data_IF_770256087710
#
_entry.id   IF_770256087710
#
_cell.length_a   1.000
_cell.length_b   1.000
_cell.length_c   1.000
_cell.angle_alpha   90.00
_cell.angle_beta   90.00
_cell.angle_gamma   90.00
#
_symmetry.space_group_name_H-M   'P 1'
#
loop_
_entity.id
_entity.type
_entity.pdbx_description
1 polymer ?
#
# COMPACT_ATOMS: atom_id res chain seq x y z
N UNK A 1 8.31 -1.62 10.90
CA UNK A 1 7.88 -0.50 10.61
C UNK A 1 6.83 -1.21 9.31
N UNK A 2 5.77 -0.07 9.14
CA UNK A 2 4.74 -0.61 8.17
C UNK A 2 5.03 -0.83 6.46
N UNK A 3 5.71 -0.22 6.04
CA UNK A 3 6.23 -0.22 5.10
C UNK A 3 8.01 -0.50 4.54
N UNK A 4 8.10 -0.66 3.49
CA UNK A 4 9.88 -0.96 3.62
C UNK A 4 9.92 -2.42 3.56
N UNK A 5 11.12 -2.81 2.88
CA UNK A 5 12.59 -3.67 3.17
C UNK A 5 12.29 -4.16 4.64
N UNK A 6 11.76 -5.19 4.69
CA UNK A 6 11.35 -6.44 6.14
C UNK A 6 10.34 -6.52 6.92
N UNK A 7 8.99 -5.43 5.61
CA UNK A 7 7.93 -5.49 6.48
C UNK A 7 7.64 -6.87 6.38
N UNK A 8 6.99 -6.58 7.62
CA UNK A 8 6.02 -7.63 7.70
C UNK A 8 4.39 -7.94 7.22
N UNK A 9 3.77 -6.89 6.50
CA UNK A 9 2.59 -6.53 6.34
C UNK A 9 2.29 -7.22 5.06
N UNK A 10 2.90 -7.49 4.10
CA UNK A 10 3.21 -8.56 3.32
C UNK A 10 2.57 -10.26 3.30
N UNK A 11 3.95 -10.43 4.53
CA UNK A 11 3.23 -11.75 5.07
C UNK A 11 1.80 -12.28 5.86
N UNK A 12 1.55 -10.90 6.86
CA UNK A 12 0.39 -10.78 7.34
C UNK A 12 -0.86 -11.11 6.26
N UNK A 13 -0.63 -10.34 5.08
CA UNK A 13 -1.96 -9.90 4.10
C UNK A 13 -1.83 -11.40 3.08
N UNK A 14 -0.89 -12.24 3.16
CA UNK A 14 -0.61 -13.57 2.22
C UNK A 14 -1.28 -14.29 3.23
N UNK A 15 -1.06 -14.67 4.25
CA UNK A 15 -1.23 -15.55 5.49
C UNK A 15 -3.05 -15.03 5.55
N UNK A 16 -3.45 -13.76 5.97
CA UNK A 16 -4.60 -13.74 5.68
C UNK A 16 -5.64 -14.28 4.17
N UNK A 17 -5.01 -14.03 3.27
CA UNK A 17 -5.41 -14.28 2.14
C UNK A 17 -5.72 -16.07 2.06
N UNK A 18 -4.72 -16.55 2.98
CA UNK A 18 -4.48 -18.38 2.22
C UNK A 18 -5.71 -18.53 3.58
N UNK A 19 -5.82 -18.26 4.58
CA UNK A 19 -6.79 -18.20 5.70
C UNK A 19 -8.48 -17.69 5.36
N UNK A 20 -8.40 -17.48 3.75
CA UNK A 20 -9.52 -17.18 2.94
C UNK A 20 -9.90 -15.62 3.18
N UNK A 21 -9.03 -14.91 3.64
CA UNK A 21 -9.56 -13.48 3.13
C UNK A 21 -9.68 -13.15 1.55
N UNK A 22 -10.44 -12.00 1.48
CA UNK A 22 -10.92 -11.61 0.05
C UNK A 22 -9.78 -10.35 -0.45
N UNK A 23 -9.52 -10.81 -1.58
CA UNK A 23 -8.51 -9.97 -2.21
C UNK A 23 -9.37 -9.90 -4.08
N UNK A 24 -8.59 -9.18 -4.46
CA UNK A 24 -9.33 -8.60 -5.62
C UNK A 24 -8.16 -8.35 -6.95
N UNK A 25 -8.44 -8.95 -8.14
CA UNK A 25 -7.65 -8.29 -9.23
C UNK A 25 -6.79 -6.89 -9.70
N UNK A 26 -6.14 -6.65 -9.96
CA UNK A 26 -5.65 -5.20 -9.69
C UNK A 26 -6.47 -4.24 -11.29
N UNK A 27 -6.53 -5.02 -12.23
CA UNK A 27 -7.22 -4.69 -13.81
C UNK A 27 -8.50 -4.69 -13.74
N UNK A 28 -9.29 -5.76 -12.80
CA UNK A 28 -10.34 -5.79 -12.52
C UNK A 28 -10.86 -6.15 -11.03
N UNK A 29 -11.16 -5.15 -10.10
CA UNK A 29 -11.44 -4.72 -8.78
C UNK A 29 -12.74 -5.88 -8.66
N UNK A 30 -13.31 -5.81 -9.72
CA UNK A 30 -14.51 -7.22 -9.63
C UNK A 30 -14.24 -8.17 -9.26
N UNK A 31 -13.21 -8.98 -9.52
CA UNK A 31 -12.76 -10.25 -9.56
C UNK A 31 -11.73 -10.76 -8.45
N UNK A 32 -12.51 -11.44 -8.02
CA UNK A 32 -11.91 -11.76 -6.56
C UNK A 32 -10.49 -12.82 -7.11
N UNK A 33 -9.53 -12.68 -6.22
CA UNK A 33 -8.16 -13.63 -6.39
C UNK A 33 -8.09 -14.83 -5.35
N UNK A 34 -7.86 -15.75 -6.01
CA UNK A 34 -7.53 -17.05 -4.75
C UNK A 34 -6.02 -16.95 -4.63
N UNK A 35 -5.91 -17.41 -3.02
CA UNK A 35 -4.17 -17.60 -2.65
C UNK A 35 -3.21 -18.17 -4.09
N UNK A 36 -3.79 -19.23 -4.63
CA UNK A 36 -3.31 -19.82 -5.58
C UNK A 36 -2.43 -19.32 -6.98
N UNK A 37 -3.98 -18.61 -7.36
CA UNK A 37 -3.41 -17.58 -8.28
C UNK A 37 -2.50 -16.89 -7.93
N UNK A 38 -2.51 -16.15 -6.69
CA UNK A 38 -1.06 -15.15 -6.26
C UNK A 38 0.12 -16.11 -6.33
N UNK A 39 0.02 -17.37 -5.24
CA UNK A 39 1.08 -18.37 -5.36
C UNK A 39 1.44 -18.36 -6.96
N UNK A 40 0.49 -18.60 -7.67
CA UNK A 40 0.79 -19.25 -9.22
C UNK A 40 2.00 -17.86 -9.68
N UNK A 41 1.46 -16.55 -9.79
CA UNK A 41 2.13 -15.39 -9.85
C UNK A 41 3.47 -15.53 -9.02
N UNK A 42 3.89 -15.92 -7.92
CA UNK A 42 5.36 -15.97 -7.14
C UNK A 42 5.86 -17.07 -7.58
N UNK A 43 5.49 -18.09 -8.27
CA UNK A 43 6.25 -19.01 -8.40
C UNK A 43 6.53 -19.61 -10.02
N UNK A 44 5.30 -18.41 -11.14
CA UNK A 44 5.97 -18.40 -12.34
C UNK A 44 7.13 -18.05 -13.02
N UNK A 45 7.90 -19.33 -13.70
CA UNK A 45 7.09 -20.28 -13.97
C UNK A 45 8.18 -21.50 -14.12
N UNK A 46 6.96 -22.57 -13.68
CA UNK A 46 7.56 -23.99 -13.59
C UNK A 46 8.29 -24.59 -14.90
N UNK A 47 8.31 -24.13 -15.47
CA UNK A 47 8.62 -24.47 -17.12
C UNK A 47 9.98 -24.45 -17.64
N UNK A 48 10.34 -22.65 -16.61
CA UNK A 48 11.55 -22.41 -16.59
C UNK A 48 12.31 -23.28 -15.45
N UNK A 49 13.57 -23.50 -15.87
CA UNK A 49 14.44 -24.38 -14.89
C UNK A 49 14.65 -23.71 -13.76
N UNK A 50 13.89 -22.78 -13.03
CA UNK A 50 14.76 -22.19 -11.85
C UNK A 50 13.43 -21.93 -11.22
N UNK A 51 13.26 -22.49 -9.80
CA UNK A 51 12.28 -22.48 -8.98
C UNK A 51 12.26 -21.09 -8.01
N UNK A 52 12.21 -19.84 -8.22
CA UNK A 52 12.63 -19.09 -7.29
C UNK A 52 11.44 -19.03 -6.08
N UNK A 53 11.87 -19.19 -5.03
CA UNK A 53 11.29 -19.44 -3.88
C UNK A 53 11.21 -17.59 -3.06
N UNK A 54 10.20 -16.86 -3.33
CA UNK A 54 9.73 -15.60 -2.85
C UNK A 54 9.68 -15.97 -1.84
N UNK A 55 10.35 -15.12 -0.46
CA UNK A 55 10.04 -14.92 0.82
C UNK A 55 8.96 -13.76 0.86
N UNK A 56 7.89 -13.92 1.50
CA UNK A 56 7.03 -13.25 1.62
C UNK A 56 7.79 -11.30 2.23
N UNK A 57 8.56 -11.58 3.10
CA UNK A 57 9.57 -10.29 3.08
C UNK A 57 9.95 -9.31 1.97
N UNK A 58 10.38 -10.42 0.56
CA UNK A 58 10.07 -9.77 -0.50
C UNK A 58 9.48 -9.22 -1.24
N UNK A 59 8.43 -8.63 -0.57
CA UNK A 59 7.32 -8.65 -1.42
C UNK A 59 7.19 -6.91 -0.25
N UNK A 60 8.36 -6.18 -0.37
CA UNK A 60 8.40 -5.03 0.47
C UNK A 60 7.54 -3.81 -0.16
N UNK A 61 7.27 -3.83 -1.60
CA UNK A 61 6.12 -3.02 -2.20
C UNK A 61 4.44 -2.98 -1.68
N UNK A 62 4.39 -1.89 -1.82
CA UNK A 62 2.63 -2.05 -0.98
C UNK A 62 2.22 -0.12 -1.21
N UNK A 63 0.83 -0.22 -2.07
CA UNK A 63 0.53 0.69 -2.23
C UNK A 63 -0.65 1.06 -1.71
N UNK A 64 -0.55 2.09 -0.80
CA UNK A 64 -1.79 2.64 -0.32
C UNK A 64 -3.29 3.86 -0.99
N UNK A 65 -4.06 3.17 -1.36
CA UNK A 65 -5.23 3.82 -1.51
C UNK A 65 -5.72 4.51 -0.55
N UNK A 66 -6.14 6.11 -1.11
CA UNK A 66 -6.71 6.44 0.14
C UNK A 66 -7.66 8.09 -0.72
N UNK A 67 -8.96 8.14 -0.36
CA UNK A 67 -9.97 9.28 -0.42
C UNK A 67 -9.15 10.52 0.20
N UNK A 68 -9.13 11.89 -0.20
CA UNK A 68 -8.89 12.83 0.39
C UNK A 68 -10.50 13.78 0.02
N UNK A 69 -11.00 13.59 1.50
CA UNK A 69 -12.23 14.26 1.42
C UNK A 69 -12.44 16.08 2.53
N UNK A 70 -13.05 16.79 2.48
CA UNK A 70 -13.53 17.79 3.51
C UNK A 70 -15.02 17.28 4.22
N UNK A 71 -14.78 16.71 5.17
CA UNK A 71 -15.64 16.23 5.87
C UNK A 71 -16.51 17.62 6.50
N UNK A 72 -17.33 18.24 6.50
CA UNK A 72 -18.21 19.62 6.24
C UNK A 72 -18.84 19.35 7.43
N UNK A 73 -18.89 18.23 8.59
CA UNK A 73 -19.23 18.35 9.88
C UNK A 73 -17.77 18.45 10.52
N UNK A 74 -17.04 17.92 10.57
CA UNK A 74 -15.89 18.60 11.32
C UNK A 74 -15.15 19.73 10.77
N UNK A 75 -15.57 20.14 9.86
CA UNK A 75 -14.68 21.06 9.25
C UNK A 75 -13.22 20.96 8.97
N UNK A 76 -12.76 19.31 8.78
CA UNK A 76 -11.48 19.00 8.81
C UNK A 76 -11.32 18.27 7.14
N UNK A 77 -9.82 18.34 6.48
CA UNK A 77 -9.60 17.70 5.74
C UNK A 77 -8.97 16.23 6.18
N UNK A 78 -10.01 15.29 5.92
CA UNK A 78 -9.69 14.18 6.13
C UNK A 78 -9.28 12.85 5.06
N UNK A 79 -7.97 11.98 5.25
CA UNK A 79 -7.84 10.89 4.20
C UNK A 79 -8.68 9.65 5.22
N UNK A 80 -9.19 8.90 3.84
CA UNK A 80 -9.75 7.44 4.56
C UNK A 80 -9.03 6.51 3.89
N UNK A 81 -8.23 5.70 4.27
CA UNK A 81 -7.74 4.13 3.82
C UNK A 81 -8.88 3.74 2.91
N UNK A 82 -8.44 3.32 1.39
CA UNK A 82 -9.63 2.13 1.10
C UNK A 82 -9.70 1.16 0.79
N UNK A 83 -7.88 0.68 0.05
CA UNK A 83 -7.08 -0.55 -0.10
C UNK A 83 -5.61 -0.64 0.01
N UNK A 84 -5.08 -1.65 0.16
CA UNK A 84 -3.82 -2.02 -0.18
C UNK A 84 -3.90 -3.18 -0.67
N UNK A 85 -2.79 -2.30 -2.03
CA UNK A 85 -2.07 -3.40 -3.06
C UNK A 85 -1.24 -3.91 -3.13
N UNK A 86 -0.63 -4.97 -2.95
CA UNK A 86 0.37 -5.79 -3.08
C UNK A 86 0.94 -6.04 -4.04
N UNK A 87 2.47 -5.30 -4.90
CA UNK A 87 3.28 -5.46 -5.56
C UNK A 87 3.91 -6.86 -5.61
N UNK A 88 4.70 -7.45 -6.53
CA UNK A 88 6.20 -7.87 -6.88
C UNK A 88 6.73 -6.86 -7.48
N UNK A 89 7.94 -6.73 -6.35
CA UNK A 89 8.95 -5.75 -7.23
C UNK A 89 9.90 -5.91 -7.92
N UNK A 90 10.65 -5.02 -8.80
CA UNK A 90 11.00 -5.43 -10.24
C UNK A 90 11.84 -6.24 -10.39
N UNK A 91 12.75 -5.61 -8.84
CA UNK A 91 13.97 -6.76 -8.41
C UNK A 91 13.65 -8.38 -8.62
N UNK A 92 12.75 -8.47 -8.13
CA UNK A 92 12.11 -9.82 -7.65
C UNK A 92 11.13 -10.65 -8.88
N UNK A 93 10.32 -10.23 -10.23
CA UNK A 93 10.09 -10.03 -10.90
C UNK A 93 10.87 -10.81 -12.13
N UNK A 94 10.31 -12.06 -12.36
CA UNK A 94 11.19 -12.32 -13.62
C UNK A 94 10.83 -11.59 -15.02
N UNK A 95 9.90 -10.74 -15.09
CA UNK A 95 10.17 -9.65 -15.74
C UNK A 95 10.31 -8.87 -16.30
N UNK A 96 11.41 -8.17 -14.83
CA UNK A 96 12.22 -7.25 -15.05
C UNK A 96 11.29 -5.63 -14.75
N UNK A 97 9.69 -5.99 -14.24
CA UNK A 97 9.47 -5.08 -14.31
C UNK A 97 7.93 -5.46 -12.57
N UNK A 98 7.62 -3.86 -12.09
CA UNK A 98 6.51 -4.09 -10.97
C UNK A 98 5.49 -4.29 -11.78
N UNK A 99 4.65 -5.89 -10.57
CA UNK A 99 3.99 -6.55 -11.13
C UNK A 99 3.03 -6.56 -9.97
N UNK A 100 1.51 -6.25 -10.31
CA UNK A 100 0.68 -6.12 -9.06
C UNK A 100 0.25 -7.73 -8.95
N UNK A 101 0.72 -7.83 -7.58
CA UNK A 101 -0.09 -9.36 -7.23
C UNK A 101 -1.62 -9.15 -6.69
N UNK A 102 -1.96 -8.67 -5.44
CA UNK A 102 -3.68 -8.55 -4.94
C UNK A 102 -4.22 -7.22 -4.50
N UNK A 103 -4.97 -6.86 -4.48
CA UNK A 103 -5.77 -5.64 -3.89
C UNK A 103 -6.48 -6.07 -2.64
N UNK A 104 -6.15 -5.93 -1.31
CA UNK A 104 -7.15 -6.08 -0.61
C UNK A 104 -8.05 -4.47 -0.11
N UNK A 105 -9.16 -4.82 0.24
CA UNK A 105 -10.19 -3.70 0.64
C UNK A 105 -9.41 -3.16 2.40
N UNK A 106 -9.86 -2.30 2.74
CA UNK A 106 -9.09 -1.97 3.93
C UNK A 106 -10.10 -2.07 5.14
N UNK A 107 -11.54 -2.58 5.20
CA UNK A 107 -12.10 -3.33 5.56
C UNK A 107 -11.48 -4.80 5.66
N UNK A 108 -11.50 -5.29 5.04
CA UNK A 108 -10.89 -6.75 4.81
C UNK A 108 -9.18 -6.91 5.69
N UNK A 109 -8.61 -5.88 5.46
CA UNK A 109 -6.70 -5.57 6.03
C UNK A 109 -7.06 -5.45 7.40
N UNK A 110 -8.53 -4.53 7.99
CA UNK A 110 -8.82 -4.46 9.15
C UNK A 110 -9.21 -5.76 9.75
N UNK A 111 -10.26 -6.33 9.05
CA UNK A 111 -10.11 -7.66 9.83
C UNK A 111 -8.90 -9.08 9.59
N UNK A 112 -7.80 -8.74 9.12
CA UNK A 112 -6.57 -9.33 9.23
C UNK A 112 -5.76 -9.02 10.30
N UNK A 113 -5.85 -7.78 10.14
CA UNK A 113 -4.71 -7.35 11.28
C UNK A 113 -5.32 -7.15 12.85
N UNK A 114 -6.81 -7.23 12.66
CA UNK A 114 -7.61 -7.90 14.47
C UNK A 114 -6.78 -8.72 14.89
N UNK A 115 -7.07 -9.92 13.82
CA UNK A 115 -6.57 -11.45 14.01
C UNK A 115 -5.18 -11.43 14.37
N UNK A 116 -4.41 -10.81 13.66
CA UNK A 116 -3.01 -11.32 13.75
C UNK A 116 -2.11 -10.78 14.48
N UNK A 117 -1.57 -11.51 15.27
CA UNK A 117 -0.59 -10.77 16.40
C UNK A 117 0.63 -10.12 16.11
N UNK A 118 0.86 -10.58 14.97
CA UNK A 118 2.37 -9.81 14.63
C UNK A 118 1.87 -8.25 14.10
N UNK A 119 0.55 -8.13 13.98
CA UNK A 119 -0.07 -7.04 13.20
C UNK A 119 -0.14 -5.39 13.98
N UNK A 120 1.17 -5.48 15.06
CA UNK A 120 1.38 -4.40 15.84
C UNK A 120 2.46 -3.38 15.77
N UNK A 121 2.76 -2.22 16.32
CA UNK A 121 4.03 -1.70 15.91
C UNK A 121 5.07 -1.66 16.65
N UNK A 122 6.42 -2.20 16.95
CA UNK A 122 7.26 -1.84 17.51
C UNK A 122 7.46 -1.14 18.52
N UNK A 123 7.74 -1.57 19.61
CA UNK A 123 7.89 -0.06 20.80
C UNK A 123 9.18 1.01 20.29
N UNK A 124 9.00 1.68 20.07
CA UNK A 124 10.95 2.23 19.58
C UNK A 124 11.22 3.06 20.61
N UNK A 125 10.38 3.24 21.85
CA UNK A 125 11.01 4.07 23.00
C UNK A 125 9.94 3.49 24.11
N UNK A 126 10.60 2.92 25.66
CA UNK A 126 9.39 2.97 26.44
C UNK A 126 8.93 3.99 26.88
N UNK A 127 7.51 3.36 27.14
CA UNK A 127 5.99 4.29 27.07
C UNK A 127 5.58 4.39 26.09
N UNK A 128 5.46 4.02 25.09
CA UNK A 128 5.06 4.17 23.63
C UNK A 128 4.10 2.47 24.01
N UNK A 129 2.53 3.21 23.18
CA UNK A 129 1.58 2.51 23.01
C UNK A 129 1.76 1.31 21.93
N UNK A 130 1.89 -0.10 21.97
CA UNK A 130 1.56 -0.83 20.93
C UNK A 130 0.17 -0.81 19.92
N UNK A 131 0.38 -0.03 18.86
CA UNK A 131 -1.07 0.00 18.12
C UNK A 131 -0.98 -0.71 17.07
N UNK A 132 -2.03 -1.23 16.66
CA UNK A 132 -2.42 -2.23 15.57
C UNK A 132 -2.15 -1.75 14.72
N UNK A 133 -1.94 -2.18 13.33
CA UNK A 133 -1.37 -1.59 12.04
C UNK A 133 -2.92 -0.72 11.64
N UNK A 134 -4.32 -1.54 11.46
CA UNK A 134 -5.23 -0.77 11.45
C UNK A 134 -5.13 0.76 11.66
N UNK A 135 -4.93 0.97 13.16
CA UNK A 135 -4.85 1.94 14.12
C UNK A 135 -3.73 2.76 13.38
N UNK A 136 -2.43 2.43 13.30
CA UNK A 136 -1.63 3.05 12.48
C UNK A 136 -1.94 3.86 11.01
N UNK A 137 -2.43 3.21 10.55
CA UNK A 137 -3.24 3.23 8.98
C UNK A 137 -4.33 4.17 9.18
N UNK A 138 -4.98 4.32 10.27
CA UNK A 138 -6.07 5.81 10.53
C UNK A 138 -5.15 6.72 10.67
N UNK A 139 -4.41 7.11 11.58
CA UNK A 139 -3.53 7.51 12.48
C UNK A 139 -2.84 8.18 11.70
N UNK A 140 -2.81 7.75 9.98
CA UNK A 140 -1.51 8.27 9.35
C UNK A 140 0.05 8.08 9.96
N UNK A 141 0.39 7.19 10.83
CA UNK A 141 1.23 6.72 11.39
C UNK A 141 2.34 6.58 10.62
N UNK A 142 3.11 7.02 9.87
CA UNK A 142 3.86 5.79 8.61
C UNK A 142 4.69 6.39 8.13
N UNK A 143 5.39 6.14 7.59
CA UNK A 143 6.39 7.21 6.23
C UNK A 143 6.13 6.27 5.15
N UNK A 144 5.81 7.03 4.24
CA UNK A 144 5.46 6.58 2.84
C UNK A 144 5.85 7.71 1.89
N UNK A 145 5.46 7.65 0.63
CA UNK A 145 5.95 8.46 -0.73
C UNK A 145 4.86 8.52 -1.16
N UNK A 146 4.15 9.82 -1.67
CA UNK A 146 2.86 9.95 -2.51
C UNK A 146 3.96 9.23 -4.46
N UNK A 147 2.80 8.14 -4.91
CA UNK A 147 3.34 7.82 -6.16
C UNK A 147 2.59 8.41 -7.33
N UNK A 148 1.09 8.89 -6.72
CA UNK A 148 0.13 9.54 -7.21
C UNK A 148 -0.89 10.24 -7.04
N UNK A 149 -1.66 11.37 -7.52
CA UNK A 149 -2.75 11.94 -7.35
C UNK A 149 -2.92 11.77 -8.56
N UNK A 150 -4.93 12.36 -7.72
CA UNK A 150 -6.20 11.63 -8.97
C UNK A 150 -6.13 12.42 -10.07
N UNK A 151 -5.67 11.89 -11.29
CA UNK A 151 -5.85 12.53 -12.31
C UNK A 151 -6.49 11.27 -13.66
N UNK A 152 -6.93 12.68 -14.46
CA UNK A 152 -7.43 11.62 -16.04
C UNK A 152 -7.30 10.83 -16.16
N UNK A 153 -5.71 10.17 -16.56
CA UNK A 153 -4.93 9.35 -17.30
C UNK A 153 -5.01 8.38 -16.23
N UNK A 154 -5.18 8.44 -15.22
CA UNK A 154 -4.81 7.12 -13.97
C UNK A 154 -3.60 7.22 -14.04
N UNK A 155 -2.47 7.46 -14.43
CA UNK A 155 -0.77 7.91 -14.34
C UNK A 155 -0.30 7.57 -12.96
N UNK A 156 0.90 7.33 -12.58
CA UNK A 156 1.57 7.29 -11.62
C UNK A 156 2.78 8.61 -11.98
N UNK A 157 3.38 9.43 -10.99
CA UNK A 157 4.35 10.32 -11.49
C UNK A 157 5.28 10.38 -12.76
N UNK A 158 5.72 8.57 -12.03
CA UNK A 158 7.07 7.87 -13.49
C UNK A 158 6.73 7.96 -14.73
N UNK A 159 5.00 7.54 -14.91
CA UNK A 159 4.31 7.43 -16.10
C UNK A 159 4.29 8.88 -16.62
N UNK A 160 3.77 9.59 -16.07
CA UNK A 160 3.87 11.21 -16.78
C UNK A 160 4.51 11.88 -17.08
N UNK A 161 5.84 11.97 -16.28
CA UNK A 161 6.83 12.60 -16.64
C UNK A 161 8.17 11.22 -17.03
N UNK A 162 8.83 11.71 -18.60
CA UNK A 162 9.62 10.64 -18.79
C UNK A 162 10.76 10.71 -18.03
N UNK A 163 11.52 12.26 -17.08
CA UNK A 163 11.70 12.61 -16.78
C UNK A 163 11.91 12.42 -15.21
N UNK A 164 13.05 11.21 -14.41
CA UNK A 164 12.94 11.03 -13.24
C UNK A 164 13.23 12.30 -12.24
N UNK A 165 13.87 13.22 -12.51
CA UNK A 165 13.77 14.24 -11.39
C UNK A 165 12.78 15.51 -11.57
N UNK A 166 11.98 15.41 -12.74
CA UNK A 166 11.16 16.39 -13.10
C UNK A 166 10.03 15.39 -12.36
N UNK A 167 9.77 14.15 -12.40
CA UNK A 167 8.74 13.39 -11.75
C UNK A 167 9.06 13.78 -10.11
N UNK A 168 9.98 13.23 -9.73
CA UNK A 168 10.31 13.88 -8.72
C UNK A 168 9.73 15.51 -8.00
N UNK A 169 10.46 16.12 -8.66
CA UNK A 169 10.22 17.46 -8.34
C UNK A 169 8.04 17.61 -8.48
N UNK A 170 7.68 17.23 -9.78
CA UNK A 170 6.05 17.29 -9.60
C UNK A 170 5.45 16.98 -8.46
N UNK A 171 6.08 15.62 -7.77
CA UNK A 171 5.77 14.56 -6.77
C UNK A 171 5.74 16.03 -5.48
N UNK A 172 7.16 16.31 -5.43
CA UNK A 172 7.18 17.07 -4.12
C UNK A 172 6.12 18.23 -4.25
N UNK A 173 6.48 18.94 -5.08
CA UNK A 173 5.55 20.18 -5.43
C UNK A 173 3.92 19.63 -4.65
N UNK A 174 3.15 18.36 -5.03
CA UNK A 174 2.17 18.02 -5.29
C UNK A 174 2.12 18.14 -3.47
N UNK A 175 2.96 17.31 -3.22
CA UNK A 175 2.48 17.08 -1.51
C UNK A 175 2.86 18.36 -1.03
N UNK A 176 3.45 19.14 -1.42
CA UNK A 176 3.65 20.29 -0.88
C UNK A 176 2.79 21.53 -0.57
N UNK A 177 1.63 21.34 -1.76
CA UNK A 177 0.42 21.77 -2.35
C UNK A 177 -0.74 21.23 -1.16
N UNK A 178 -0.65 20.45 -1.13
CA UNK A 178 -1.58 18.90 -0.11
C UNK A 178 -1.48 19.76 1.12
N UNK A 179 -0.08 19.50 1.90
CA UNK A 179 0.02 20.32 2.98
C UNK A 179 -0.28 22.03 3.39
N UNK A 180 -0.17 22.71 2.28
CA UNK A 180 -0.32 23.99 2.82
C UNK A 180 -1.97 24.05 2.40
N UNK A 181 -2.85 23.63 1.70
CA UNK A 181 -3.92 23.50 1.30
C UNK A 181 -4.58 23.34 2.62
N UNK A 182 -3.95 22.09 3.67
CA UNK A 182 -4.54 21.68 5.02
C UNK A 182 -4.32 22.41 6.33
N UNK A 183 -2.90 22.87 5.72
CA UNK A 183 -2.38 24.46 6.94
C UNK A 183 -3.92 25.28 6.79
N UNK A 184 -3.72 25.84 5.56
CA UNK A 184 -4.76 27.44 5.36
C UNK A 184 -6.51 26.68 5.62
N UNK A 185 -6.84 25.61 5.50
CA UNK A 185 -7.71 25.13 6.44
C UNK A 185 -7.93 25.33 7.76
N UNK A 186 -6.89 25.01 8.66
CA UNK A 186 -6.86 25.07 9.67
C UNK A 186 -6.76 26.03 10.53
N UNK A 187 -6.18 27.19 9.59
CA UNK A 187 -5.19 28.60 10.30
C UNK A 187 -6.63 29.33 9.03
N UNK A 188 -6.99 30.15 9.35
CA UNK A 188 -8.18 30.99 8.27
C UNK A 188 -7.48 31.94 8.82
N UNK A 189 -7.19 32.54 7.53
CA UNK A 189 -6.89 34.66 7.86
C UNK A 189 -8.43 35.25 8.42
#
# INVERSE_FOLDING_TARGET
>A
KVFGKDCILSAILLDGLKDGAKAYNYEDRTKQITYKQVQEKLWISAEDSCTAFYAAEELYIIELTEKFIFDKNTSEFKFIPISLTLFLPAEVSSKGIMEPLAIFSFEECTRIFRKDVRAYSFVTKLGQPCINFNEQFLLRSYASTIVKIGNEDDLYFDQRYIDPSIAFMAMKEEESALQLMMYEAYNPK
#
